data_IF_383153865333
#
_entry.id   IF_383153865333
#
_cell.length_a   1.000
_cell.length_b   1.000
_cell.length_c   1.000
_cell.angle_alpha   90.00
_cell.angle_beta   90.00
_cell.angle_gamma   90.00
#
_symmetry.space_group_name_H-M   'P 1'
#
loop_
_entity.id
_entity.type
_entity.pdbx_description
1 polymer ?
#
# COMPACT_ATOMS: atom_id res chain seq x y z
N UNK A 1 -44.34 -0.29 44.25
CA UNK A 1 -43.24 -1.25 44.18
C UNK A 1 -43.68 -1.59 42.11
N UNK A 2 -42.82 -0.97 41.88
CA UNK A 2 -41.90 -1.29 40.49
C UNK A 2 -41.93 -2.79 39.74
N UNK A 3 -42.19 -2.44 38.39
CA UNK A 3 -41.89 -3.14 37.23
C UNK A 3 -42.64 -2.91 36.14
N UNK A 4 -42.21 -2.25 35.20
CA UNK A 4 -40.84 -1.83 34.34
C UNK A 4 -41.34 -1.08 32.81
N UNK A 5 -40.54 -0.03 32.55
CA UNK A 5 -40.95 0.08 31.40
C UNK A 5 -40.76 -0.55 29.99
N UNK A 6 -40.89 -0.55 29.53
CA UNK A 6 -40.50 -1.14 27.78
C UNK A 6 -39.47 -0.23 27.08
N UNK A 7 -38.65 -0.37 27.82
CA UNK A 7 -37.69 0.49 27.08
C UNK A 7 -37.69 0.12 25.36
N UNK A 8 -38.22 1.04 24.37
CA UNK A 8 -37.99 1.00 22.64
C UNK A 8 -36.18 0.58 22.35
N UNK A 9 -36.11 -0.29 22.10
CA UNK A 9 -34.72 -1.34 21.65
C UNK A 9 -34.97 -0.21 19.84
N UNK A 10 -34.31 1.25 19.96
CA UNK A 10 -34.03 1.56 18.42
C UNK A 10 -32.83 0.78 17.94
N UNK A 11 -33.11 0.06 16.99
CA UNK A 11 -32.15 -0.81 16.37
C UNK A 11 -31.41 0.75 15.31
N UNK A 12 -30.24 1.18 15.81
CA UNK A 12 -29.91 1.64 15.26
C UNK A 12 -29.22 0.49 14.09
N UNK A 13 -29.83 1.27 12.55
CA UNK A 13 -29.36 0.34 11.60
C UNK A 13 -28.30 0.96 11.00
N UNK A 14 -26.84 -0.12 10.62
CA UNK A 14 -25.59 0.21 9.82
C UNK A 14 -26.31 0.96 8.76
N UNK A 15 -26.32 2.75 9.15
CA UNK A 15 -25.54 3.20 8.26
C UNK A 15 -23.93 3.24 8.54
N UNK A 16 -23.41 2.45 8.15
CA UNK A 16 -21.69 2.83 7.67
C UNK A 16 -21.42 2.16 6.49
N UNK A 17 -21.61 1.10 5.91
CA UNK A 17 -21.58 0.49 4.82
C UNK A 17 -22.15 1.46 3.34
N UNK A 18 -21.06 2.29 3.00
CA UNK A 18 -21.16 3.15 2.04
C UNK A 18 -20.43 3.95 1.76
N UNK A 19 -19.07 4.33 2.57
CA UNK A 19 -18.42 5.36 1.99
C UNK A 19 -17.26 5.31 1.17
N UNK A 20 -17.41 5.49 -0.88
CA UNK A 20 -16.46 6.03 -1.26
C UNK A 20 -16.05 5.26 -2.46
N UNK A 21 -16.93 4.43 -3.19
CA UNK A 21 -16.76 3.96 -4.60
C UNK A 21 -16.86 4.65 -5.42
N UNK A 22 -17.56 6.01 -5.21
CA UNK A 22 -18.05 7.38 -5.61
C UNK A 22 -16.93 8.58 -6.19
N UNK A 23 -16.05 8.88 -6.97
CA UNK A 23 -15.18 10.01 -6.94
C UNK A 23 -13.86 9.94 -7.06
N UNK A 24 -13.52 9.15 -8.06
CA UNK A 24 -12.00 9.35 -8.51
C UNK A 24 -12.28 9.15 -9.97
N UNK A 25 -12.89 9.74 -10.83
CA UNK A 25 -12.57 9.96 -12.13
C UNK A 25 -11.31 11.71 -11.66
N UNK A 26 -10.74 11.32 -11.26
CA UNK A 26 -9.19 12.32 -10.90
C UNK A 26 -8.53 12.17 -12.08
N UNK A 27 -8.05 13.50 -12.64
CA UNK A 27 -7.41 14.03 -13.81
C UNK A 27 -5.94 13.09 -13.60
N UNK A 28 -5.34 12.32 -14.37
CA UNK A 28 -4.02 12.00 -14.11
C UNK A 28 -2.96 12.52 -14.86
N UNK A 29 -2.75 14.07 -14.39
CA UNK A 29 -2.22 14.89 -14.86
C UNK A 29 -0.51 14.15 -14.26
N UNK A 30 1.01 14.40 -15.08
CA UNK A 30 1.90 14.30 -14.48
C UNK A 30 2.77 15.38 -13.53
N UNK A 31 3.10 14.70 -12.36
CA UNK A 31 3.47 15.22 -11.23
C UNK A 31 4.42 16.55 -11.50
N UNK A 32 3.87 17.51 -11.38
CA UNK A 32 4.83 18.85 -11.30
C UNK A 32 5.28 19.80 -10.32
N UNK A 33 6.65 19.83 -9.91
CA UNK A 33 6.78 21.53 -8.75
C UNK A 33 6.44 22.70 -9.37
N UNK A 34 5.77 23.17 -8.73
CA UNK A 34 5.37 24.51 -8.64
C UNK A 34 5.38 24.89 -7.15
N UNK A 35 4.65 26.88 -7.11
CA UNK A 35 5.19 27.13 -6.01
C UNK A 35 3.42 26.73 -5.05
N UNK A 36 2.84 25.57 -5.28
CA UNK A 36 1.82 25.12 -4.60
C UNK A 36 1.82 23.50 -4.74
N UNK A 37 2.72 23.04 -5.56
CA UNK A 37 2.97 21.48 -5.18
C UNK A 37 4.44 21.55 -5.07
N UNK A 38 5.09 20.14 -4.81
CA UNK A 38 6.06 19.89 -4.18
C UNK A 38 5.87 18.03 -4.83
N UNK A 39 7.13 17.56 -5.02
CA UNK A 39 7.13 16.45 -5.39
C UNK A 39 8.45 15.56 -4.36
N UNK A 40 8.48 14.59 -3.98
CA UNK A 40 9.72 13.37 -3.46
C UNK A 40 9.43 12.65 -4.09
N UNK A 41 10.55 12.13 -5.11
CA UNK A 41 10.90 10.64 -5.76
C UNK A 41 11.06 9.69 -4.18
N UNK A 42 10.58 8.45 -4.59
CA UNK A 42 10.82 7.34 -3.60
C UNK A 42 11.81 6.26 -4.58
N UNK A 43 12.85 6.74 -5.47
CA UNK A 43 13.51 6.05 -5.79
C UNK A 43 14.65 5.51 -5.37
N UNK A 44 15.27 4.26 -6.13
CA UNK A 44 16.32 4.00 -5.16
C UNK A 44 16.48 2.82 -4.58
N UNK A 45 16.99 2.22 -3.53
CA UNK A 45 16.73 1.25 -3.09
C UNK A 45 15.69 0.83 -2.01
N UNK A 46 15.17 -0.26 -2.18
CA UNK A 46 13.92 -0.97 -1.41
C UNK A 46 13.44 -2.65 -0.87
N UNK A 47 12.87 -2.78 0.27
CA UNK A 47 13.40 -3.81 0.45
C UNK A 47 12.28 -4.86 -0.19
N UNK A 48 13.06 -6.05 -0.47
CA UNK A 48 12.17 -6.91 -1.81
C UNK A 48 12.15 -7.92 -0.72
N UNK A 49 10.95 -9.25 -1.36
CA UNK A 49 11.09 -10.48 -0.83
C UNK A 49 9.97 -10.98 -2.21
N UNK A 50 10.39 -12.01 -2.50
CA UNK A 50 9.56 -13.14 -3.56
C UNK A 50 8.99 -14.16 -2.47
N UNK A 51 7.70 -13.90 -2.93
CA UNK A 51 6.79 -16.05 -1.96
C UNK A 51 7.09 -16.62 -2.82
N UNK A 52 7.43 -17.41 -2.68
CA UNK A 52 8.17 -18.65 -2.80
C UNK A 52 7.78 -20.08 -2.64
N UNK A 53 6.58 -19.59 -1.32
CA UNK A 53 5.52 -20.70 -1.17
C UNK A 53 4.77 -21.70 -2.40
N UNK A 54 4.59 -22.79 -1.78
CA UNK A 54 3.84 -23.49 -2.70
C UNK A 54 2.89 -22.54 -3.15
N UNK A 55 1.74 -22.08 -2.79
CA UNK A 55 1.16 -21.98 -2.90
C UNK A 55 0.88 -20.24 -3.51
N UNK A 56 1.85 -19.92 -3.27
CA UNK A 56 2.47 -17.94 -3.21
C UNK A 56 1.43 -17.38 -2.55
N UNK A 57 0.87 -17.44 -1.55
CA UNK A 57 0.38 -16.91 -0.78
C UNK A 57 0.53 -16.87 1.09
N UNK A 58 1.40 -17.46 0.99
CA UNK A 58 2.30 -17.11 2.57
C UNK A 58 2.27 -15.65 3.19
N UNK A 59 2.80 -14.49 2.18
CA UNK A 59 2.72 -12.90 2.44
C UNK A 59 1.65 -12.53 2.81
N UNK A 60 0.05 -13.40 2.07
CA UNK A 60 -1.07 -12.75 2.70
C UNK A 60 -1.60 -13.70 4.09
N UNK A 61 -1.69 -14.63 4.12
CA UNK A 61 -1.59 -15.41 4.99
C UNK A 61 -1.17 -15.23 6.55
N UNK A 62 0.39 -14.81 6.34
CA UNK A 62 1.19 -14.20 7.83
C UNK A 62 1.12 -12.88 7.68
N UNK A 63 0.18 -12.28 6.41
CA UNK A 63 0.19 -10.54 6.60
C UNK A 63 1.43 -9.99 6.95
N UNK A 64 2.18 -10.09 5.62
CA UNK A 64 4.17 -9.44 5.35
C UNK A 64 3.80 -7.77 6.04
N UNK A 65 2.69 -7.45 5.37
CA UNK A 65 2.48 -6.14 5.31
C UNK A 65 2.16 -5.29 6.42
N UNK A 66 1.90 -6.12 7.95
CA UNK A 66 1.38 -5.37 8.97
C UNK A 66 3.15 -4.95 9.97
N UNK A 67 4.30 -5.38 9.76
CA UNK A 67 5.58 -5.50 10.01
C UNK A 67 6.40 -4.84 9.24
N UNK A 68 7.84 -4.46 9.56
CA UNK A 68 8.18 -4.45 8.75
C UNK A 68 9.22 -5.60 7.97
N UNK A 69 9.19 -5.71 6.50
CA UNK A 69 9.59 -6.81 6.08
C UNK A 69 9.99 -7.88 6.04
N UNK A 70 11.27 -6.88 6.86
CA UNK A 70 12.56 -7.62 8.01
C UNK A 70 12.48 -8.81 8.76
N UNK A 71 10.85 -8.32 9.44
CA UNK A 71 11.10 -9.57 10.40
C UNK A 71 9.44 -10.44 9.89
N UNK A 72 9.56 -10.69 9.34
CA UNK A 72 8.57 -11.80 8.61
C UNK A 72 9.90 -12.72 7.43
N UNK A 73 11.01 -12.70 7.72
CA UNK A 73 12.25 -13.43 6.65
C UNK A 73 13.24 -12.73 5.92
N UNK A 74 14.22 -12.94 5.57
CA UNK A 74 15.06 -12.43 4.87
C UNK A 74 14.93 -11.53 3.39
N UNK A 75 15.46 -10.48 3.36
CA UNK A 75 14.99 -9.37 2.54
C UNK A 75 16.17 -9.07 1.42
N UNK A 76 16.17 -8.58 0.17
CA UNK A 76 17.03 -8.94 -0.93
C UNK A 76 16.86 -7.09 -0.72
N UNK A 77 18.04 -6.36 -1.37
CA UNK A 77 17.98 -4.90 -1.48
C UNK A 77 17.17 -4.76 -2.91
N UNK A 78 16.35 -4.40 -3.62
CA UNK A 78 15.84 -4.25 -5.19
C UNK A 78 16.01 -2.29 -5.34
N UNK A 79 16.81 -2.51 -6.63
CA UNK A 79 16.62 -0.88 -7.58
C UNK A 79 14.94 -0.70 -7.98
N UNK A 80 14.67 0.72 -7.18
CA UNK A 80 13.56 1.35 -8.22
C UNK A 80 13.64 2.63 -8.49
N UNK A 81 13.30 2.95 -10.07
CA UNK A 81 12.69 1.59 -10.89
C UNK A 81 13.72 0.72 -11.51
N UNK A 82 13.06 -0.51 -11.29
CA UNK A 82 13.84 -1.58 -11.93
C UNK A 82 12.99 -2.94 -12.06
N UNK A 83 13.47 -3.76 -13.36
CA UNK A 83 12.15 -4.93 -13.05
C UNK A 83 13.21 -5.89 -12.03
N UNK A 84 13.03 -7.32 -11.28
CA UNK A 84 13.34 -7.61 -10.33
C UNK A 84 14.79 -8.70 -11.29
N UNK A 85 13.67 -8.96 -12.28
CA UNK A 85 14.54 -10.11 -13.18
C UNK A 85 15.58 -10.60 -12.95
N UNK A 86 16.44 -9.17 -13.83
CA UNK A 86 17.29 -9.12 -14.10
C UNK A 86 18.92 -8.54 -13.24
N UNK A 87 18.47 -8.03 -11.60
CA UNK A 87 18.93 -7.48 -10.75
C UNK A 87 20.24 -8.52 -10.20
N UNK A 88 19.52 -9.52 -9.90
CA UNK A 88 20.23 -10.78 -9.15
C UNK A 88 20.66 -11.60 -9.80
N UNK A 89 21.64 -12.70 -9.41
CA UNK A 89 21.91 -14.12 -9.96
C UNK A 89 21.15 -14.98 -10.23
N UNK A 90 19.72 -14.91 -9.36
CA UNK A 90 19.46 -16.00 -8.62
C UNK A 90 18.57 -16.54 -10.52
N UNK A 91 18.31 -17.66 -10.63
CA UNK A 91 17.41 -18.41 -11.66
C UNK A 91 16.46 -18.27 -10.97
N UNK A 92 16.11 -18.73 -9.65
CA UNK A 92 14.53 -18.81 -9.18
C UNK A 92 13.36 -17.66 -9.54
N UNK A 93 14.44 -16.84 -9.05
CA UNK A 93 14.07 -15.06 -8.77
C UNK A 93 13.66 -14.83 -10.66
N UNK A 94 14.49 -15.10 -11.33
CA UNK A 94 14.46 -14.37 -12.71
C UNK A 94 13.18 -15.44 -13.55
N UNK A 95 12.92 -16.32 -12.98
CA UNK A 95 11.98 -17.07 -13.49
C UNK A 95 10.49 -17.34 -12.85
N UNK A 96 10.47 -16.66 -11.69
CA UNK A 96 10.00 -16.35 -10.84
C UNK A 96 8.00 -16.18 -11.32
N UNK A 97 6.71 -16.46 -11.07
CA UNK A 97 5.65 -16.13 -11.36
C UNK A 97 4.39 -16.51 -9.69
N UNK A 98 4.21 -15.44 -8.87
CA UNK A 98 3.73 -14.79 -7.97
C UNK A 98 3.60 -13.66 -7.27
N UNK A 99 3.54 -13.70 -6.31
CA UNK A 99 3.67 -12.38 -5.36
C UNK A 99 5.34 -12.27 -4.95
N UNK A 100 5.54 -10.45 -4.83
CA UNK A 100 6.71 -9.55 -4.65
C UNK A 100 6.27 -8.61 -3.76
N UNK A 101 7.24 -8.38 -3.01
CA UNK A 101 6.91 -7.49 -1.93
C UNK A 101 7.59 -6.82 -2.04
N UNK A 102 7.74 -5.11 -2.33
CA UNK A 102 8.75 -3.92 -2.16
C UNK A 102 7.53 -3.29 -0.71
N UNK A 103 8.62 -2.88 0.02
CA UNK A 103 8.54 -2.16 1.00
C UNK A 103 10.09 -1.12 1.20
N UNK A 104 9.94 0.08 1.53
CA UNK A 104 10.53 1.63 1.81
C UNK A 104 9.71 2.10 2.80
N UNK A 105 10.79 2.29 3.77
CA UNK A 105 10.69 3.38 4.78
C UNK A 105 10.75 4.87 4.68
N UNK A 106 10.09 5.62 4.78
CA UNK A 106 10.58 6.92 4.21
C UNK A 106 9.67 8.23 5.07
N UNK A 107 10.89 9.34 5.51
CA UNK A 107 10.33 10.02 6.00
C UNK A 107 10.18 11.35 5.47
N UNK A 108 8.59 11.76 5.71
CA UNK A 108 8.13 13.00 5.00
C UNK A 108 8.60 14.18 5.59
N UNK A 109 8.28 15.23 4.82
CA UNK A 109 8.70 17.02 5.22
C UNK A 109 7.81 17.08 6.18
N UNK A 110 7.98 17.62 7.75
CA UNK A 110 7.04 18.12 8.54
C UNK A 110 5.44 18.69 7.64
N UNK A 111 6.27 19.70 7.20
CA UNK A 111 5.32 20.63 7.00
C UNK A 111 3.80 19.91 6.13
N UNK A 112 4.30 18.56 5.24
CA UNK A 112 3.27 17.70 4.73
C UNK A 112 2.26 17.22 5.45
N UNK A 113 2.67 16.93 6.68
CA UNK A 113 1.57 15.78 7.82
C UNK A 113 1.09 16.84 8.62
N UNK A 114 1.80 18.56 9.08
CA UNK A 114 0.96 19.52 9.75
C UNK A 114 0.21 20.27 9.00
N UNK A 115 0.11 20.73 7.77
CA UNK A 115 -0.95 21.20 7.34
C UNK A 115 -1.78 20.63 6.53
N UNK A 116 -2.91 20.85 7.45
CA UNK A 116 -4.45 20.34 7.16
C UNK A 116 -4.91 20.28 5.74
N UNK A 117 -4.33 21.32 5.31
CA UNK A 117 -4.50 21.79 3.96
C UNK A 117 -4.40 21.22 2.76
N UNK A 118 -2.77 20.56 3.34
CA UNK A 118 -2.00 19.85 2.41
C UNK A 118 -2.19 18.64 1.93
N UNK A 119 -2.64 18.30 0.91
CA UNK A 119 -2.88 17.23 0.05
C UNK A 119 -1.66 16.19 -0.27
N UNK A 120 -1.70 15.09 -0.07
CA UNK A 120 -0.52 14.00 0.29
C UNK A 120 -0.54 13.20 -1.09
N UNK A 121 -0.46 12.63 -1.92
CA UNK A 121 -0.92 11.96 -3.00
C UNK A 121 0.68 11.29 -3.10
N UNK A 122 0.07 9.81 -3.16
CA UNK A 122 0.81 8.84 -3.43
C UNK A 122 1.21 8.70 -5.33
N UNK A 123 1.61 8.17 -6.06
CA UNK A 123 1.91 8.23 -7.69
C UNK A 123 3.18 6.70 -7.62
N UNK A 124 2.41 5.74 -8.32
CA UNK A 124 2.83 4.91 -8.99
C UNK A 124 2.94 4.71 -10.38
N UNK A 125 4.40 4.97 -11.17
CA UNK A 125 4.14 4.93 -12.32
C UNK A 125 4.15 4.03 -12.97
N UNK A 126 4.10 2.80 -12.49
CA UNK A 126 3.69 1.14 -13.03
C UNK A 126 4.34 0.23 -12.30
N UNK A 127 3.09 -0.82 -12.32
CA UNK A 127 3.63 -2.26 -11.48
C UNK A 127 2.64 -3.19 -11.99
N UNK A 128 3.66 -4.21 -12.33
CA UNK A 128 2.87 -5.46 -13.17
C UNK A 128 2.49 -6.85 -11.81
N UNK A 129 1.38 -7.38 -12.40
CA UNK A 129 0.11 -6.56 -13.26
C UNK A 129 -1.02 -6.78 -12.24
N UNK A 130 -0.81 -6.74 -10.94
CA UNK A 130 -1.63 -6.30 -9.78
C UNK A 130 -1.38 -5.96 -8.69
N UNK A 131 -1.22 -4.87 -8.40
CA UNK A 131 -0.55 -4.51 -6.81
C UNK A 131 -1.48 -3.72 -5.87
N UNK A 132 -0.92 -4.12 -4.58
CA UNK A 132 -1.67 -3.81 -3.86
C UNK A 132 -0.62 -2.41 -2.97
N UNK A 133 -0.98 -1.60 -2.48
CA UNK A 133 -0.13 -0.26 -1.90
C UNK A 133 -1.22 -0.39 -0.18
N UNK A 134 -0.11 -0.53 0.38
CA UNK A 134 -0.53 -0.59 1.95
C UNK A 134 0.58 0.30 2.83
N UNK A 135 0.10 1.04 2.80
CA UNK A 135 0.14 2.64 3.99
C UNK A 135 0.48 2.50 5.06
N UNK A 136 1.78 2.36 5.81
CA UNK A 136 1.75 2.58 7.59
C UNK A 136 1.19 0.79 7.65
N UNK A 137 0.60 -0.38 7.13
CA UNK A 137 0.36 -1.23 7.56
C UNK A 137 -1.54 -1.45 7.23
N UNK A 138 -1.78 -0.56 6.79
CA UNK A 138 -3.08 -0.21 6.42
C UNK A 138 -3.61 -0.56 4.84
N UNK A 139 -4.48 -1.39 4.82
CA UNK A 139 -4.63 -1.54 3.09
C UNK A 139 -5.19 -0.42 2.25
N UNK A 140 -4.96 0.25 1.30
CA UNK A 140 -5.31 0.96 0.32
C UNK A 140 -5.95 0.60 -1.07
N UNK A 141 -6.36 1.42 -1.58
CA UNK A 141 -7.29 1.08 -2.77
C UNK A 141 -6.06 0.18 -3.48
N UNK A 142 -6.87 -0.58 -4.36
CA UNK A 142 -6.06 -1.71 -4.85
C UNK A 142 -6.03 -1.34 -6.57
N UNK A 143 -4.88 -1.34 -7.10
CA UNK A 143 -4.50 -1.01 -8.99
C UNK A 143 -4.40 -1.99 -9.55
N UNK A 144 -5.22 -2.28 -10.48
CA UNK A 144 -5.04 -3.28 -11.68
C UNK A 144 -4.53 -2.44 -13.09
N UNK A 145 -3.59 -2.76 -13.61
CA UNK A 145 -3.39 -2.52 -15.06
C UNK A 145 -4.06 -3.05 -15.78
#
# INVERSE_FOLDING_TARGET
MLRGSAGAWAVLGPLLWGCGLALLQGGMLYPRESRSRERKELDGLWSFRADFSDNRRQGFEQQWYRAPLRESGPTLDMPVPSSFNDVGQDGQLRSFVGWVWYEREITLPQRWTEDLGTRVVLRIGSAHYYAIVVPQGLLCPEHKV
#
